data_IF_033840812474
#
_entry.id   IF_033840812474
#
_cell.length_a   1.000
_cell.length_b   1.000
_cell.length_c   1.000
_cell.angle_alpha   90.00
_cell.angle_beta   90.00
_cell.angle_gamma   90.00
#
_symmetry.space_group_name_H-M   'P 1'
#
loop_
_entity.id
_entity.type
_entity.pdbx_description
1 polymer ?
#
# COMPACT_ATOMS: atom_id res chain seq x y z
N UNK A 1 -14.67 -28.61 -36.16
CA UNK A 1 -12.94 -27.19 -36.81
C UNK A 1 -13.66 -26.05 -36.58
N UNK A 2 -14.45 -26.26 -37.30
CA UNK A 2 -15.61 -24.44 -37.37
C UNK A 2 -16.43 -24.32 -36.35
N UNK A 3 -16.84 -25.13 -35.27
CA UNK A 3 -17.55 -24.55 -34.11
C UNK A 3 -16.61 -24.47 -33.19
N UNK A 4 -15.58 -25.46 -33.31
CA UNK A 4 -14.20 -25.12 -31.87
C UNK A 4 -13.98 -24.10 -32.17
N UNK A 5 -13.33 -23.56 -33.39
CA UNK A 5 -12.48 -22.14 -33.61
C UNK A 5 -13.54 -20.80 -32.95
N UNK A 6 -14.52 -21.17 -33.53
CA UNK A 6 -15.83 -19.83 -33.01
C UNK A 6 -16.18 -19.92 -31.45
N UNK A 7 -16.04 -21.03 -30.94
CA UNK A 7 -16.21 -20.95 -29.14
C UNK A 7 -14.80 -20.58 -28.35
N UNK A 8 -13.47 -21.09 -29.14
CA UNK A 8 -12.13 -20.77 -28.38
C UNK A 8 -12.22 -19.31 -29.24
N UNK A 9 -12.48 -18.21 -29.81
CA UNK A 9 -12.32 -17.19 -30.11
C UNK A 9 -13.50 -16.31 -29.24
N UNK A 10 -14.75 -16.90 -28.96
CA UNK A 10 -15.77 -16.26 -28.03
C UNK A 10 -14.94 -16.35 -26.58
N UNK A 11 -14.54 -17.47 -26.21
CA UNK A 11 -13.54 -17.52 -24.98
C UNK A 11 -12.78 -16.20 -24.62
N UNK A 12 -11.79 -16.38 -25.62
CA UNK A 12 -10.54 -15.31 -26.18
C UNK A 12 -11.35 -13.58 -25.91
N UNK A 13 -12.40 -13.63 -26.36
CA UNK A 13 -13.27 -12.45 -26.32
C UNK A 13 -13.47 -11.81 -25.03
N UNK A 14 -14.04 -12.60 -24.43
CA UNK A 14 -14.33 -12.95 -22.81
C UNK A 14 -13.11 -12.64 -21.82
N UNK A 15 -12.09 -13.22 -21.92
CA UNK A 15 -10.94 -13.11 -21.56
C UNK A 15 -10.43 -11.68 -21.50
N UNK A 16 -10.38 -11.23 -22.74
CA UNK A 16 -9.88 -10.01 -23.33
C UNK A 16 -10.88 -8.88 -22.58
N UNK A 17 -12.30 -9.33 -22.54
CA UNK A 17 -12.84 -8.06 -21.99
C UNK A 17 -12.89 -8.23 -20.32
N UNK A 18 -12.66 -9.10 -19.77
CA UNK A 18 -12.55 -9.16 -17.94
C UNK A 18 -11.33 -8.62 -17.65
N UNK A 19 -10.15 -8.76 -18.57
CA UNK A 19 -9.12 -8.22 -18.36
C UNK A 19 -8.93 -6.53 -18.55
N UNK A 20 -9.77 -6.14 -19.44
CA UNK A 20 -10.14 -4.89 -19.29
C UNK A 20 -11.14 -4.12 -18.53
N UNK A 21 -11.95 -4.26 -17.91
CA UNK A 21 -12.97 -4.29 -16.97
C UNK A 21 -12.38 -4.06 -15.27
N UNK A 22 -10.94 -5.39 -15.25
CA UNK A 22 -10.47 -5.24 -14.01
C UNK A 22 -8.99 -3.81 -14.58
N UNK A 23 -9.10 -3.92 -15.29
CA UNK A 23 -7.79 -2.82 -15.80
C UNK A 23 -8.51 -1.55 -15.40
N UNK A 24 -9.84 -0.83 -16.22
CA UNK A 24 -9.84 -0.02 -15.57
C UNK A 24 -10.63 0.13 -14.38
N UNK A 25 -11.09 -1.01 -13.80
CA UNK A 25 -11.08 -0.74 -12.21
C UNK A 25 -10.18 -0.72 -11.44
N UNK A 26 -9.06 -1.16 -11.55
CA UNK A 26 -7.82 -0.55 -10.43
C UNK A 26 -7.51 0.41 -10.89
N UNK A 27 -7.13 0.82 -12.07
CA UNK A 27 -6.81 2.44 -12.83
C UNK A 27 -7.76 3.63 -11.66
N UNK A 28 -8.96 3.06 -12.21
CA UNK A 28 -10.18 4.14 -11.46
C UNK A 28 -10.18 4.16 -9.66
N UNK A 29 -9.62 2.80 -8.78
CA UNK A 29 -9.38 2.74 -7.67
C UNK A 29 -8.11 3.93 -7.50
N UNK A 30 -7.04 3.62 -8.19
CA UNK A 30 -5.74 4.48 -7.99
C UNK A 30 -6.34 6.20 -7.90
N UNK A 31 -6.91 6.26 -9.10
CA UNK A 31 -7.04 7.50 -9.74
C UNK A 31 -8.37 8.07 -8.16
N UNK A 32 -8.93 7.42 -7.75
CA UNK A 32 -9.90 7.94 -6.61
C UNK A 32 -9.05 8.33 -5.43
N UNK A 33 -7.81 7.03 -5.26
CA UNK A 33 -7.27 7.39 -4.29
C UNK A 33 -6.37 9.11 -4.43
N UNK A 34 -5.66 8.96 -5.75
CA UNK A 34 -4.53 10.03 -5.96
C UNK A 34 -5.77 11.44 -6.06
N UNK A 35 -7.07 11.40 -6.06
CA UNK A 35 -7.93 12.54 -6.46
C UNK A 35 -7.96 12.90 -4.75
N UNK A 36 -7.98 12.32 -3.51
CA UNK A 36 -8.07 12.36 -2.35
C UNK A 36 -7.12 12.93 -1.82
N UNK A 37 -5.54 12.77 -2.49
CA UNK A 37 -4.56 13.13 -2.02
C UNK A 37 -3.97 14.43 -2.67
N UNK A 38 -4.59 14.66 -3.07
CA UNK A 38 -4.06 16.06 -4.08
C UNK A 38 -5.13 17.39 -3.37
N UNK A 39 -6.55 16.58 -2.49
CA UNK A 39 -6.95 17.93 -1.55
C UNK A 39 -6.42 17.73 -0.24
N UNK A 40 -5.50 16.75 0.21
CA UNK A 40 -4.38 16.87 1.31
C UNK A 40 -3.38 17.89 1.53
N UNK A 41 -2.61 17.99 2.64
CA UNK A 41 -1.71 18.76 2.94
C UNK A 41 -0.45 17.56 3.04
N UNK A 42 0.62 17.51 1.90
CA UNK A 42 1.63 17.21 1.56
C UNK A 42 2.90 17.67 2.26
N UNK A 43 2.97 17.42 3.84
CA UNK A 43 3.94 17.86 4.90
C UNK A 43 4.12 17.04 5.61
N UNK A 44 4.14 15.62 5.26
CA UNK A 44 5.28 14.79 6.12
C UNK A 44 6.52 14.35 5.21
N UNK A 45 7.44 14.23 5.25
CA UNK A 45 8.77 13.57 5.04
C UNK A 45 8.97 12.18 5.58
N UNK A 46 8.78 11.30 4.18
CA UNK A 46 8.53 10.03 4.67
C UNK A 46 9.72 9.34 4.09
N UNK A 47 10.89 8.72 4.78
CA UNK A 47 12.41 8.38 4.51
C UNK A 47 12.59 7.27 4.86
N UNK A 48 13.60 6.23 4.25
CA UNK A 48 14.09 4.67 4.63
C UNK A 48 15.33 4.86 5.05
N UNK A 49 15.89 4.37 6.14
CA UNK A 49 17.17 3.96 5.99
C UNK A 49 17.94 2.72 5.07
N UNK A 50 16.71 1.76 4.94
CA UNK A 50 16.78 0.67 3.66
C UNK A 50 17.32 0.96 2.32
N UNK A 51 16.45 1.79 1.66
CA UNK A 51 16.59 2.35 0.46
C UNK A 51 16.29 3.92 0.46
N UNK A 52 16.89 4.52 -0.76
CA UNK A 52 16.48 5.70 -1.00
C UNK A 52 15.34 6.16 -1.91
N UNK A 53 15.06 7.41 -1.68
CA UNK A 53 13.67 7.92 -2.44
C UNK A 53 13.36 7.21 -4.25
N UNK A 54 12.84 6.75 -4.61
CA UNK A 54 13.01 6.39 -5.92
C UNK A 54 14.06 5.23 -6.02
N UNK A 55 14.63 4.65 -5.16
CA UNK A 55 15.51 4.06 -5.29
C UNK A 55 15.24 2.55 -5.44
N UNK A 56 16.44 1.42 -5.55
CA UNK A 56 15.67 -0.16 -5.59
C UNK A 56 15.68 -0.34 -3.94
N UNK A 57 14.49 -1.41 -4.10
CA UNK A 57 14.47 -1.45 -2.36
C UNK A 57 15.69 -3.28 -1.97
N UNK A 58 16.03 -3.22 -1.09
CA UNK A 58 16.76 -4.60 -1.18
C UNK A 58 15.82 -5.83 -0.84
N UNK A 59 16.90 -7.03 -1.35
CA UNK A 59 16.18 -7.89 -1.63
C UNK A 59 16.13 -8.57 -0.84
N UNK A 60 16.75 -8.54 0.90
CA UNK A 60 15.60 -9.14 1.92
C UNK A 60 14.45 -8.60 2.28
N UNK A 61 13.96 -7.35 1.49
CA UNK A 61 12.40 -6.90 1.57
C UNK A 61 11.52 -7.72 0.86
N UNK A 62 12.02 -8.32 -0.28
CA UNK A 62 10.94 -8.88 -1.60
C UNK A 62 10.92 -10.50 -1.20
N UNK A 63 10.15 -10.59 -2.02
CA UNK A 63 9.91 -12.42 -1.74
C UNK A 63 11.19 -13.38 -2.22
N UNK A 64 12.52 -12.67 -2.99
CA UNK A 64 13.35 -13.24 -3.12
C UNK A 64 14.33 -13.33 -1.99
N UNK A 65 14.05 -12.83 -0.72
CA UNK A 65 15.04 -12.77 0.72
C UNK A 65 13.63 -13.20 1.12
N UNK A 66 14.20 -12.21 2.61
CA UNK A 66 13.43 -12.94 3.65
C UNK A 66 12.32 -12.48 4.46
N UNK A 67 11.66 -11.47 3.02
CA UNK A 67 9.93 -10.22 3.25
C UNK A 67 10.10 -9.58 4.81
N UNK A 68 11.45 -9.11 4.57
CA UNK A 68 11.09 -8.20 5.95
C UNK A 68 10.67 -7.27 5.59
N UNK A 69 9.90 -6.02 6.07
CA UNK A 69 9.63 -4.95 6.42
C UNK A 69 10.93 -3.80 6.15
N UNK A 70 10.91 -2.85 5.06
CA UNK A 70 12.09 -1.76 5.59
C UNK A 70 11.81 -1.11 6.56
N UNK A 71 12.79 -0.26 7.09
CA UNK A 71 12.83 0.51 8.19
C UNK A 71 12.47 2.20 7.09
N UNK A 72 11.32 2.16 8.29
CA UNK A 72 10.26 3.98 8.00
C UNK A 72 10.94 4.94 9.00
N UNK A 73 11.05 5.91 8.70
CA UNK A 73 11.24 6.96 9.54
C UNK A 73 10.27 8.34 8.73
N UNK A 74 9.42 9.15 9.54
CA UNK A 74 8.29 10.16 9.34
C UNK A 74 8.42 11.40 9.87
N UNK A 75 9.13 12.74 9.48
CA UNK A 75 8.98 14.14 10.27
C UNK A 75 8.16 14.68 9.51
N UNK A 76 7.62 16.02 9.79
CA UNK A 76 7.18 16.87 9.81
C UNK A 76 5.73 16.83 11.05
N UNK A 77 5.56 18.47 11.69
CA UNK A 77 4.77 18.51 12.73
C UNK A 77 3.24 19.00 12.20
N UNK A 78 2.53 17.83 12.51
CA UNK A 78 1.16 18.14 12.56
C UNK A 78 0.72 18.20 13.64
N UNK A 79 0.24 19.63 13.79
CA UNK A 79 -0.28 20.00 15.28
C UNK A 79 -1.42 19.15 15.45
N UNK A 80 -1.70 18.68 16.97
CA UNK A 80 -2.61 17.96 17.21
C UNK A 80 -2.43 16.60 16.82
N UNK A 81 -1.69 15.76 15.93
CA UNK A 81 -1.36 14.98 15.53
C UNK A 81 -1.55 13.76 16.74
N UNK A 82 -2.64 12.10 17.11
CA UNK A 82 -2.98 11.38 17.58
C UNK A 82 -2.53 10.39 17.12
N UNK A 83 -2.84 10.26 15.62
CA UNK A 83 -2.32 8.41 15.60
C UNK A 83 -1.62 8.92 14.38
N UNK A 84 -1.03 7.91 13.72
CA UNK A 84 -0.28 7.43 12.63
C UNK A 84 -0.78 6.51 11.93
N UNK A 85 -1.41 6.51 10.84
CA UNK A 85 -1.04 5.39 9.42
C UNK A 85 -0.38 4.88 8.49
N UNK A 86 -0.03 3.96 8.04
CA UNK A 86 0.80 3.47 7.11
C UNK A 86 0.62 2.52 6.41
N UNK A 87 0.07 3.01 5.12
CA UNK A 87 -0.31 2.21 3.84
C UNK A 87 0.85 2.08 2.93
N UNK A 88 0.70 0.83 2.19
CA UNK A 88 1.45 0.67 1.31
C UNK A 88 0.91 -0.25 -0.02
N UNK A 89 0.76 0.38 -0.79
CA UNK A 89 0.33 -0.34 -2.39
C UNK A 89 1.18 -0.29 -3.51
N UNK A 90 1.68 -1.71 -4.30
CA UNK A 90 1.68 -1.46 -5.90
C UNK A 90 -0.07 -1.35 -6.65
N UNK A 91 1.00 -0.83 -7.22
CA UNK A 91 -0.57 -0.23 -8.46
C UNK A 91 0.21 -0.83 -9.42
N UNK A 92 0.75 -1.30 -9.88
CA UNK A 92 1.45 -1.67 -11.27
C UNK A 92 1.29 -3.15 -11.52
N UNK A 93 -0.02 -4.23 -10.91
CA UNK A 93 -0.19 -5.46 -11.13
C UNK A 93 -1.19 -6.03 -12.18
N UNK A 94 -0.17 -6.62 -12.65
CA UNK A 94 0.95 -7.65 -13.18
C UNK A 94 2.40 -6.60 -14.05
N UNK A 95 1.80 -5.37 -14.21
CA UNK A 95 2.78 -4.72 -15.00
C UNK A 95 2.36 -3.28 -15.22
N UNK A 96 3.12 -2.88 -15.21
CA UNK A 96 3.16 -0.98 -14.84
C UNK A 96 2.10 -0.46 -16.01
N UNK A 97 2.52 -0.82 -17.14
CA UNK A 97 1.98 -1.31 -18.57
C UNK A 97 0.33 -0.98 -18.54
N UNK A 98 0.01 -1.90 -18.15
CA UNK A 98 -1.21 -2.89 -18.14
C UNK A 98 -1.81 -3.59 -16.89
N UNK A 99 -1.97 -2.40 -15.43
CA UNK A 99 -2.21 -3.32 -14.01
C UNK A 99 -3.60 -3.32 -14.12
N UNK A 100 -4.29 -4.75 -13.57
CA UNK A 100 -5.28 -5.10 -13.44
C UNK A 100 -5.64 -5.40 -12.01
N UNK A 101 -4.59 -4.70 -10.80
CA UNK A 101 -5.31 -5.19 -9.32
C UNK A 101 -4.32 -4.68 -8.51
N UNK A 102 -4.72 -3.47 -7.58
CA UNK A 102 -3.89 -2.68 -7.02
C UNK A 102 -3.19 -3.90 -5.44
N UNK A 103 -1.91 -3.88 -4.97
CA UNK A 103 -1.80 -5.15 -4.38
C UNK A 103 -1.23 -4.17 -3.19
N UNK A 104 -2.15 -4.38 -1.66
CA UNK A 104 -2.02 -3.87 -0.76
C UNK A 104 -0.89 -5.02 0.37
N UNK A 105 0.27 -4.29 0.04
CA UNK A 105 1.55 -4.64 0.68
C UNK A 105 1.61 -4.61 2.39
N UNK A 106 0.86 -3.23 3.17
CA UNK A 106 0.47 -3.47 4.69
C UNK A 106 -0.27 -2.49 5.04
N UNK A 107 -0.44 -2.67 5.90
CA UNK A 107 -1.57 -1.56 6.29
C UNK A 107 -1.39 -1.77 7.77
N UNK A 108 -0.70 -0.32 8.59
CA UNK A 108 -0.64 -0.36 10.11
C UNK A 108 -1.71 1.12 10.23
N UNK A 109 -2.18 0.79 11.56
CA UNK A 109 -2.84 2.14 12.17
C UNK A 109 -3.06 2.62 13.66
N UNK A 110 -3.52 3.56 13.51
CA UNK A 110 -3.28 3.71 15.34
C UNK A 110 -1.70 3.95 16.15
N UNK A 111 -0.83 4.11 14.78
CA UNK A 111 0.50 4.30 16.03
C UNK A 111 0.40 5.36 16.52
N UNK A 112 0.67 5.73 17.84
CA UNK A 112 0.73 6.87 18.61
C UNK A 112 1.48 7.98 18.35
N UNK A 113 1.41 9.50 18.44
CA UNK A 113 1.80 10.46 18.13
C UNK A 113 3.62 10.72 18.39
N UNK A 114 3.99 10.00 19.38
CA UNK A 114 5.43 9.69 19.76
C UNK A 114 5.53 8.98 18.78
N UNK A 115 5.24 8.19 18.23
CA UNK A 115 5.85 6.96 17.39
C UNK A 115 6.50 7.92 15.77
N UNK A 116 7.71 8.07 15.39
CA UNK A 116 8.10 8.77 14.49
C UNK A 116 9.09 7.46 13.56
N UNK A 117 9.20 6.42 13.84
CA UNK A 117 10.07 5.30 13.05
C UNK A 117 9.24 3.89 13.30
N UNK A 118 9.77 3.16 12.13
CA UNK A 118 9.77 1.69 12.27
C UNK A 118 11.03 1.09 11.99
N UNK A 119 11.12 0.20 13.00
CA UNK A 119 12.98 -0.64 12.12
C UNK A 119 12.20 -1.33 11.28
N UNK A 120 13.67 -1.69 10.33
CA UNK A 120 13.49 -2.71 9.59
C UNK A 120 13.26 -4.16 10.32
N UNK A 121 12.62 -4.85 9.39
CA UNK A 121 11.80 -6.33 9.93
C UNK A 121 11.11 -6.28 11.37
N UNK A 122 10.49 -4.92 11.23
CA UNK A 122 9.19 -4.79 12.60
C UNK A 122 8.41 -5.99 12.31
N UNK A 123 7.93 -6.66 13.76
CA UNK A 123 7.01 -7.65 13.08
C UNK A 123 5.73 -7.07 13.71
N UNK A 124 4.36 -7.73 13.59
CA UNK A 124 3.16 -7.45 14.36
C UNK A 124 3.29 -7.02 15.53
N UNK A 125 3.59 -8.22 16.49
CA UNK A 125 3.90 -7.84 17.69
C UNK A 125 4.76 -6.54 18.11
N UNK A 126 5.64 -6.34 18.08
CA UNK A 126 6.33 -5.35 17.75
C UNK A 126 5.63 -3.69 17.70
N UNK A 127 4.76 -3.78 16.33
CA UNK A 127 4.22 -2.38 16.17
C UNK A 127 2.98 -2.43 17.27
N UNK A 128 2.22 -3.87 17.73
CA UNK A 128 1.13 -3.66 19.13
C UNK A 128 2.25 -3.30 20.59
N UNK A 129 3.05 -3.09 20.37
CA UNK A 129 3.58 -2.87 21.66
C UNK A 129 4.28 -1.74 21.53
N UNK A 130 4.54 -0.90 20.61
CA UNK A 130 4.39 0.50 20.37
C UNK A 130 2.80 1.18 20.21
N UNK A 131 2.06 0.37 20.70
CA UNK A 131 0.61 0.96 20.24
C UNK A 131 -0.06 1.26 19.25
N UNK A 132 0.25 0.65 17.96
CA UNK A 132 -0.40 0.48 16.64
C UNK A 132 -1.04 -0.72 16.69
N UNK A 133 -1.54 -0.73 15.16
CA UNK A 133 -2.38 -2.06 15.56
C UNK A 133 -2.11 -2.13 13.61
N UNK A 134 -2.58 -3.70 13.07
CA UNK A 134 -2.02 -4.09 11.83
C UNK A 134 -3.24 -4.62 11.34
N UNK A 135 -3.46 -3.58 9.82
CA UNK A 135 -4.79 -4.40 9.20
C UNK A 135 -4.35 -5.93 8.32
N UNK A 136 -5.50 -6.22 7.45
CA UNK A 136 -5.29 -7.56 6.38
C UNK A 136 -4.72 -6.89 5.43
N UNK A 137 -3.16 -7.15 4.30
CA UNK A 137 -2.92 -6.95 3.42
C UNK A 137 -3.38 -7.93 2.19
N UNK A 138 -3.49 -7.54 0.99
CA UNK A 138 -3.79 -8.11 -0.04
C UNK A 138 -4.07 -9.93 -0.24
N UNK A 139 -3.64 -10.64 0.89
CA UNK A 139 -3.26 -11.68 1.29
C UNK A 139 -3.87 -12.37 2.22
N UNK A 140 -4.41 -11.66 2.60
CA UNK A 140 -5.68 -11.34 4.34
C UNK A 140 -5.12 -11.43 5.74
N UNK A 141 -3.30 -11.29 5.39
CA UNK A 141 -2.82 -11.20 6.85
C UNK A 141 -2.53 -10.21 7.38
N UNK A 142 -2.43 -10.70 8.75
CA UNK A 142 -1.74 -9.27 9.38
C UNK A 142 -0.36 -9.23 9.29
N UNK A 143 0.32 -9.12 7.87
CA UNK A 143 1.80 -8.61 8.03
C UNK A 143 2.43 -8.02 6.83
N UNK A 144 3.75 -7.65 6.55
CA UNK A 144 4.24 -6.59 5.63
C UNK A 144 4.34 -8.34 4.53
N UNK A 145 4.16 -7.77 3.10
CA UNK A 145 3.97 -8.83 2.05
C UNK A 145 5.03 -7.97 1.06
N UNK A 146 6.23 -8.99 0.71
CA UNK A 146 7.34 -8.28 0.01
C UNK A 146 7.23 -8.04 -1.20
N UNK A 147 8.09 -7.10 -2.24
CA UNK A 147 7.94 -7.28 -3.43
C UNK A 147 8.14 -8.81 -3.82
N UNK A 148 7.26 -8.66 -5.29
CA UNK A 148 7.35 -9.72 -6.04
C UNK A 148 6.50 -9.57 -7.31
N UNK A 149 7.13 -8.51 -7.92
CA UNK A 149 6.56 -8.18 -9.26
C UNK A 149 6.90 -9.37 -10.37
N UNK A 150 5.75 -9.68 -11.28
CA UNK A 150 5.51 -10.83 -12.22
C UNK A 150 6.65 -10.40 -13.27
N UNK A 151 6.54 -9.01 -13.84
CA UNK A 151 6.84 -8.69 -14.88
C UNK A 151 7.03 -6.49 -14.81
N UNK A 152 8.20 -6.80 -15.10
CA UNK A 152 8.77 -5.22 -15.35
C UNK A 152 9.06 -4.73 -13.55
N UNK A 153 9.10 -3.39 -13.67
CA UNK A 153 9.79 -2.48 -12.47
C UNK A 153 8.53 -1.99 -11.62
N UNK A 154 8.07 -2.79 -10.60
CA UNK A 154 7.19 -1.92 -9.96
C UNK A 154 7.55 -1.31 -8.89
N UNK A 155 6.55 -0.24 -8.41
CA UNK A 155 6.60 0.99 -7.44
C UNK A 155 5.67 0.54 -6.30
N UNK A 156 6.47 0.47 -5.35
CA UNK A 156 5.87 0.24 -3.93
C UNK A 156 5.83 1.58 -3.32
N UNK A 157 4.18 1.74 -2.87
CA UNK A 157 4.49 3.70 -2.68
C UNK A 157 3.95 3.51 -1.07
N UNK A 158 4.95 3.41 -0.13
CA UNK A 158 4.65 3.99 1.25
C UNK A 158 3.89 5.06 1.53
N UNK A 159 2.88 5.26 2.02
CA UNK A 159 2.34 6.69 2.59
C UNK A 159 2.05 6.51 4.30
N UNK A 160 2.35 7.67 4.69
CA UNK A 160 1.90 7.81 5.86
C UNK A 160 1.62 8.73 6.55
N UNK A 161 0.16 8.84 6.99
CA UNK A 161 -0.78 9.97 7.21
C UNK A 161 -1.02 10.21 8.86
N UNK A 162 -1.01 11.75 9.44
CA UNK A 162 -1.30 12.41 10.46
C UNK A 162 -2.78 12.20 10.52
N UNK A 163 -3.39 11.50 11.78
CA UNK A 163 -4.92 11.78 11.94
C UNK A 163 -5.07 12.72 13.27
N UNK A 164 -5.61 13.46 13.40
CA UNK A 164 -6.44 14.04 14.63
C UNK A 164 -7.07 13.48 15.74
N UNK A 165 -7.63 12.14 15.77
CA UNK A 165 -8.23 11.15 16.10
C UNK A 165 -7.41 9.51 15.86
N UNK A 166 -7.03 8.75 16.82
CA UNK A 166 -7.29 7.06 16.52
C UNK A 166 -8.31 6.59 15.76
N UNK A 167 -8.46 5.45 14.96
CA UNK A 167 -9.30 5.32 14.24
C UNK A 167 -9.74 3.88 15.54
N UNK A 168 -12.04 4.04 15.21
CA UNK A 168 -12.39 3.03 16.24
C UNK A 168 -12.62 1.80 14.98
N UNK A 169 -12.18 0.82 14.78
CA UNK A 169 -12.15 -0.48 13.87
C UNK A 169 -12.76 -1.30 14.69
N UNK A 170 -13.65 -2.43 13.94
CA UNK A 170 -14.26 -3.43 15.36
C UNK A 170 -13.66 -4.53 14.75
N UNK A 171 -13.44 -5.01 13.59
CA UNK A 171 -12.47 -6.19 12.92
C UNK A 171 -11.09 -5.82 12.91
N UNK A 172 -10.54 -6.67 12.51
CA UNK A 172 -9.35 -6.61 11.37
C UNK A 172 -9.36 -6.14 10.20
N UNK A 173 -9.12 -4.64 9.86
CA UNK A 173 -9.72 -3.85 8.44
C UNK A 173 -9.16 -4.26 7.43
N UNK A 174 -9.37 -4.19 6.35
CA UNK A 174 -8.83 -3.41 4.77
C UNK A 174 -8.77 -2.42 4.48
N UNK A 175 -7.76 -1.90 3.76
CA UNK A 175 -7.18 -0.86 3.74
C UNK A 175 -8.20 0.47 3.21
N UNK A 176 -9.03 -0.26 2.61
CA UNK A 176 -10.27 0.51 2.43
C UNK A 176 -10.80 0.97 3.51
N UNK A 177 -11.04 0.11 4.67
CA UNK A 177 -12.19 0.33 5.90
C UNK A 177 -11.48 1.51 6.85
N UNK A 178 -10.04 1.51 6.27
CA UNK A 178 -9.25 2.45 7.32
C UNK A 178 -8.65 3.59 6.31
N UNK A 179 -9.05 3.60 4.99
CA UNK A 179 -9.06 4.85 4.27
C UNK A 179 -10.50 5.77 4.62
N UNK A 180 -11.64 4.87 4.68
CA UNK A 180 -12.98 5.35 4.80
C UNK A 180 -12.94 5.98 6.42
N UNK A 181 -12.47 5.12 7.13
CA UNK A 181 -12.88 5.81 8.83
C UNK A 181 -11.26 7.09 8.79
N UNK A 182 -10.64 7.31 7.84
CA UNK A 182 -9.74 8.45 8.01
C UNK A 182 -10.27 9.22 7.29
N UNK A 183 -11.28 9.63 6.62
CA UNK A 183 -11.87 10.74 5.88
C UNK A 183 -12.20 11.49 7.03
N UNK A 184 -12.01 13.29 7.09
CA UNK A 184 -12.30 14.26 7.52
C UNK A 184 -11.14 14.49 8.70
N UNK A 185 -10.35 13.12 9.13
CA UNK A 185 -9.47 13.53 10.32
C UNK A 185 -8.31 13.86 9.91
N UNK A 186 -7.66 13.56 8.53
CA UNK A 186 -5.99 13.29 7.89
C UNK A 186 -5.86 15.41 8.15
N UNK A 187 -4.81 15.31 8.56
CA UNK A 187 -4.14 16.57 9.30
C UNK A 187 -3.16 16.98 7.85
N UNK A 188 -2.59 15.43 7.66
CA UNK A 188 -1.33 16.01 6.47
C UNK A 188 -0.96 14.04 6.47
N UNK A 189 -0.33 14.53 4.85
CA UNK A 189 0.45 13.09 4.59
C UNK A 189 1.57 13.39 3.89
N UNK A 190 2.82 11.90 3.91
CA UNK A 190 3.95 11.76 3.23
C UNK A 190 3.93 10.50 2.53
N UNK A 191 4.72 10.63 1.55
CA UNK A 191 5.22 9.41 0.89
C UNK A 191 6.48 8.89 0.46
N UNK A 192 7.06 7.98 0.40
CA UNK A 192 7.87 7.40 -0.03
C UNK A 192 7.79 5.79 -0.81
N UNK A 193 8.52 6.74 -2.15
CA UNK A 193 8.51 5.06 -2.95
C UNK A 193 9.77 4.45 -3.70
N UNK A 194 9.46 2.70 -3.07
CA UNK A 194 10.63 2.44 -3.48
C UNK A 194 10.63 1.57 -5.07
N UNK A 195 11.63 1.06 -5.29
CA UNK A 195 11.49 0.32 -6.51
C UNK A 195 11.64 -0.98 -6.68
N UNK A 196 10.85 -2.34 -7.51
CA UNK A 196 11.89 -3.39 -7.48
C UNK A 196 11.24 -4.53 -8.68
N UNK A 197 12.18 -5.14 -9.48
CA UNK A 197 12.21 -5.61 -10.46
C UNK A 197 12.78 -7.43 -10.47
#
# INVERSE_FOLDING_TARGET
MRLFLRILLGVVVIILLLGMVLHFRAKGQREGEEAQLSTLTKNITVSSRSFSAGGTMPVECTCKGREVSPGLTWEGNQAGTKAYVILTTDYDVPSPAFPVFNLIHWVIYNLPASVRSLPEAVSAEQVKLLGGKIGKNSAGDQKYIGPCPPFGRHAYVFRVYALDTPLSLADVPTKQDVLDAMQGHILGYGELKGYFQ
#
